data_IF_130060200521
#
_entry.id   IF_130060200521
#
_cell.length_a   1.000
_cell.length_b   1.000
_cell.length_c   1.000
_cell.angle_alpha   90.00
_cell.angle_beta   90.00
_cell.angle_gamma   90.00
#
_symmetry.space_group_name_H-M   'P 1'
#
loop_
_entity.id
_entity.type
_entity.pdbx_description
1 polymer ?
#
# COMPACT_ATOMS: atom_id res chain seq x y z
N UNK A 1 5.54 -8.60 -13.42
CA UNK A 1 5.74 -9.66 -12.43
C UNK A 1 4.21 -10.02 -12.63
N UNK A 2 3.56 -11.30 -12.97
CA UNK A 2 2.10 -11.11 -13.14
C UNK A 2 1.80 -12.24 -11.62
N UNK A 3 0.36 -12.33 -11.94
CA UNK A 3 -0.20 -12.94 -10.48
C UNK A 3 0.53 -13.87 -10.26
N UNK A 4 0.41 -14.81 -11.21
CA UNK A 4 1.37 -16.10 -11.06
C UNK A 4 2.25 -16.62 -10.56
N UNK A 5 3.12 -14.99 -10.63
CA UNK A 5 4.57 -15.23 -10.27
C UNK A 5 4.44 -14.96 -9.10
N UNK A 6 3.81 -14.25 -8.13
CA UNK A 6 3.42 -14.12 -6.92
C UNK A 6 2.91 -14.81 -5.90
N UNK A 7 1.90 -15.62 -6.43
CA UNK A 7 1.51 -16.88 -6.03
C UNK A 7 2.35 -17.76 -6.18
N UNK A 8 3.09 -17.97 -6.49
CA UNK A 8 4.59 -19.04 -7.12
C UNK A 8 5.58 -18.92 -6.04
N UNK A 9 5.79 -17.43 -6.07
CA UNK A 9 6.56 -17.15 -4.67
C UNK A 9 5.64 -17.58 -3.03
N UNK A 10 4.60 -17.59 -2.98
CA UNK A 10 4.15 -17.48 -1.72
C UNK A 10 3.99 -18.95 -1.37
N UNK A 11 3.46 -19.65 -2.28
CA UNK A 11 3.93 -21.14 -2.46
C UNK A 11 4.98 -22.08 -2.31
N UNK A 12 6.33 -21.55 -2.50
CA UNK A 12 7.47 -21.57 -2.54
C UNK A 12 7.99 -21.32 -0.87
N UNK A 13 7.33 -19.68 -0.43
CA UNK A 13 7.63 -19.75 0.86
C UNK A 13 6.84 -20.28 2.13
N UNK A 14 5.12 -21.15 1.35
CA UNK A 14 4.79 -22.01 2.34
C UNK A 14 5.74 -23.06 2.22
N UNK A 15 5.78 -23.78 1.30
CA UNK A 15 6.84 -25.19 1.06
C UNK A 15 8.22 -25.22 1.93
N UNK A 16 9.01 -24.12 1.66
CA UNK A 16 9.94 -23.71 2.41
C UNK A 16 9.59 -23.19 3.88
N UNK A 17 8.67 -23.36 4.02
CA UNK A 17 8.41 -22.57 5.58
C UNK A 17 9.10 -21.54 6.63
N UNK A 18 9.44 -20.42 5.16
CA UNK A 18 9.70 -19.18 5.34
C UNK A 18 9.06 -18.09 6.84
N UNK A 19 10.26 -17.70 7.31
CA UNK A 19 9.45 -17.08 9.06
C UNK A 19 9.22 -15.63 8.39
N UNK A 20 9.75 -15.30 7.18
CA UNK A 20 9.22 -14.18 6.38
C UNK A 20 9.14 -14.04 5.09
N UNK A 21 8.03 -13.20 4.51
CA UNK A 21 8.45 -13.33 3.08
C UNK A 21 7.86 -12.32 2.27
N UNK A 22 9.11 -11.62 1.72
CA UNK A 22 8.78 -10.38 1.50
C UNK A 22 8.50 -10.41 0.13
N UNK A 23 7.81 -9.35 -0.38
CA UNK A 23 6.94 -9.45 -1.93
C UNK A 23 7.11 -7.87 -2.47
N UNK A 24 7.72 -7.74 -3.61
CA UNK A 24 7.50 -6.75 -4.55
C UNK A 24 6.13 -6.82 -5.49
N UNK A 25 5.24 -5.98 -5.34
CA UNK A 25 4.07 -5.86 -5.95
C UNK A 25 4.42 -5.45 -7.27
N UNK A 26 4.74 -5.71 -8.22
CA UNK A 26 4.73 -4.71 -9.76
C UNK A 26 3.22 -3.98 -10.38
N UNK A 27 2.31 -4.42 -9.58
CA UNK A 27 0.31 -4.47 -10.66
C UNK A 27 0.33 -2.70 -10.16
N UNK A 28 -0.26 -2.17 -10.92
CA UNK A 28 -1.47 -1.12 -10.80
C UNK A 28 -1.94 -0.57 -9.86
N UNK A 29 -2.52 -2.03 -8.88
CA UNK A 29 -3.98 -1.97 -8.01
C UNK A 29 -3.66 -2.61 -6.89
N UNK A 30 -3.88 -1.36 -5.93
CA UNK A 30 -3.76 -1.62 -4.72
C UNK A 30 -5.01 -3.32 -3.85
N UNK A 31 -6.52 -2.94 -4.56
CA UNK A 31 -7.50 -4.05 -4.50
C UNK A 31 -6.65 -5.15 -4.98
N UNK A 32 -6.31 -5.80 -6.15
CA UNK A 32 -5.60 -6.76 -6.48
C UNK A 32 -4.43 -6.94 -5.21
N UNK A 33 -3.59 -6.78 -4.84
CA UNK A 33 -2.96 -6.45 -3.99
C UNK A 33 -3.20 -7.42 -2.52
N UNK A 34 -4.51 -6.53 -2.07
CA UNK A 34 -5.64 -6.88 -1.00
C UNK A 34 -6.04 -8.34 -1.49
N UNK A 35 -6.42 -8.86 -1.97
CA UNK A 35 -6.91 -9.81 -2.24
C UNK A 35 -5.95 -10.97 -2.47
N UNK A 36 -4.50 -10.65 -2.95
CA UNK A 36 -3.27 -11.36 -2.47
C UNK A 36 -2.82 -11.94 -1.15
N UNK A 37 -2.97 -10.87 -0.20
CA UNK A 37 -2.72 -10.74 1.10
C UNK A 37 -3.58 -11.65 2.00
N UNK A 38 -4.95 -11.50 1.70
CA UNK A 38 -6.24 -12.13 2.21
C UNK A 38 -5.46 -13.79 1.48
N UNK A 39 -5.20 -14.03 0.76
CA UNK A 39 -4.98 -15.66 0.30
C UNK A 39 -3.71 -15.59 0.95
N UNK A 40 -2.80 -14.94 1.05
CA UNK A 40 -1.24 -15.23 1.71
C UNK A 40 -2.11 -15.38 2.95
N UNK A 41 -3.13 -14.75 3.82
CA UNK A 41 -3.27 -14.99 5.46
C UNK A 41 -3.88 -15.89 5.56
N UNK A 42 -4.85 -16.76 4.09
CA UNK A 42 -5.58 -18.41 4.66
C UNK A 42 -4.51 -19.00 4.47
N UNK A 43 -3.18 -18.68 3.85
CA UNK A 43 -1.90 -20.01 4.24
C UNK A 43 -0.87 -19.24 5.60
N UNK A 44 -1.30 -18.81 6.37
CA UNK A 44 -0.72 -18.41 7.89
C UNK A 44 0.15 -17.26 7.65
N UNK A 45 0.14 -16.80 6.45
CA UNK A 45 1.73 -15.34 6.13
C UNK A 45 0.70 -14.05 6.56
N UNK A 46 1.02 -13.44 7.75
CA UNK A 46 -0.09 -12.40 8.25
C UNK A 46 0.68 -11.27 7.35
N UNK A 47 -0.10 -10.40 6.90
CA UNK A 47 0.32 -8.93 6.45
C UNK A 47 1.16 -8.01 7.33
N UNK A 48 2.48 -7.60 7.35
CA UNK A 48 2.72 -6.56 8.49
C UNK A 48 3.22 -5.00 7.79
N UNK A 49 2.77 -5.13 6.80
CA UNK A 49 3.25 -3.45 5.97
C UNK A 49 4.20 -3.38 5.29
N UNK A 50 5.03 -2.45 5.48
CA UNK A 50 6.47 -2.24 4.55
C UNK A 50 7.36 -3.40 5.33
N UNK A 51 8.24 -3.80 4.18
CA UNK A 51 9.43 -4.71 5.26
C UNK A 51 10.46 -3.35 5.29
N UNK A 52 11.11 -3.53 6.69
CA UNK A 52 12.14 -2.66 7.03
C UNK A 52 13.65 -2.17 6.00
N UNK A 53 13.90 -1.37 6.13
CA UNK A 53 14.82 -1.28 5.37
C UNK A 53 15.05 -0.79 3.93
N UNK A 54 14.08 -1.08 2.97
CA UNK A 54 14.12 -1.51 1.82
C UNK A 54 12.64 -0.39 1.22
N UNK A 55 12.33 0.63 1.60
CA UNK A 55 11.05 2.02 0.81
C UNK A 55 11.75 2.19 -0.33
N UNK A 56 12.14 1.69 -0.88
CA UNK A 56 12.18 2.49 -2.63
C UNK A 56 10.77 3.21 -2.56
N UNK A 57 11.14 4.62 -2.70
CA UNK A 57 9.89 5.41 -3.07
C UNK A 57 8.81 5.43 -4.29
N UNK A 58 9.45 4.77 -5.03
CA UNK A 58 7.87 4.00 -6.43
C UNK A 58 7.95 2.92 -6.32
N UNK A 59 8.79 1.60 -5.41
CA UNK A 59 8.06 0.02 -5.83
C UNK A 59 8.20 -0.44 -3.77
N UNK A 60 7.58 -0.09 -2.97
CA UNK A 60 7.56 -0.62 -1.90
C UNK A 60 7.44 -1.95 -2.05
N UNK A 61 8.90 -2.92 -0.97
CA UNK A 61 8.76 -3.77 -0.34
C UNK A 61 7.50 -4.18 0.78
N UNK A 62 6.79 -5.14 0.72
CA UNK A 62 5.53 -5.86 1.60
C UNK A 62 6.31 -6.81 2.29
N UNK A 63 5.81 -6.48 3.88
CA UNK A 63 6.02 -8.17 4.40
C UNK A 63 5.34 -8.82 5.08
N UNK A 64 5.51 -10.32 5.15
CA UNK A 64 4.38 -11.08 5.25
C UNK A 64 5.42 -11.93 6.55
N UNK A 65 4.59 -12.25 7.62
CA UNK A 65 4.97 -13.11 8.88
C UNK A 65 4.90 -14.42 8.91
N UNK A 66 5.19 -15.34 8.91
CA UNK A 66 4.59 -16.72 9.11
C UNK A 66 3.75 -16.65 10.59
N UNK A 67 2.58 -17.05 10.59
CA UNK A 67 2.19 -17.20 12.40
C UNK A 67 1.83 -19.11 12.83
N UNK A 68 2.36 -18.80 14.01
CA UNK A 68 2.68 -20.01 14.56
C UNK A 68 1.58 -21.83 13.81
N UNK A 69 0.63 -21.26 13.40
CA UNK A 69 -0.22 -22.40 13.10
C UNK A 69 -0.48 -22.15 11.64
N UNK A 70 0.52 -21.42 10.91
CA UNK A 70 0.33 -21.22 9.43
C UNK A 70 0.81 -22.74 9.13
N UNK A 71 1.29 -24.01 9.43
CA UNK A 71 1.28 -25.21 8.86
C UNK A 71 0.06 -25.97 8.92
N UNK A 72 -0.81 -25.78 9.75
CA UNK A 72 -1.82 -25.80 10.03
C UNK A 72 -2.82 -25.62 9.18
N UNK A 73 -3.21 -23.83 9.01
CA UNK A 73 -4.02 -23.41 7.88
C UNK A 73 -4.04 -23.62 6.93
N UNK A 74 -2.42 -23.61 6.21
CA UNK A 74 -1.88 -24.03 5.11
C UNK A 74 -2.44 -25.66 4.58
N UNK A 75 -2.03 -26.29 5.67
CA UNK A 75 -2.72 -27.91 5.10
C UNK A 75 -4.10 -27.91 5.35
N UNK A 76 -5.15 -26.88 5.84
CA UNK A 76 -6.46 -26.85 5.73
C UNK A 76 -6.76 -26.41 4.65
N UNK A 77 -6.21 -25.11 4.18
CA UNK A 77 -6.74 -24.35 2.97
C UNK A 77 -6.23 -25.62 1.63
N UNK A 78 -5.39 -26.21 1.38
CA UNK A 78 -4.91 -26.51 0.63
C UNK A 78 -5.82 -28.30 0.33
N UNK A 79 -6.07 -28.63 1.80
CA UNK A 79 -7.35 -29.93 1.76
C UNK A 79 -8.60 -29.11 1.19
N UNK A 80 -9.26 -27.87 1.48
CA UNK A 80 -10.61 -27.26 0.67
C UNK A 80 -10.64 -26.99 -0.46
N UNK A 81 -8.81 -26.69 -0.84
CA UNK A 81 -8.75 -26.29 -2.29
C UNK A 81 -7.81 -27.27 -3.29
N UNK A 82 -8.58 -28.48 -3.22
CA UNK A 82 -7.08 -29.35 -3.66
C UNK A 82 -6.72 -29.22 -5.70
N UNK A 83 -5.50 -28.97 -6.10
CA UNK A 83 -5.01 -29.10 -7.44
C UNK A 83 -4.61 -27.37 -7.81
N UNK A 84 -4.95 -26.31 -6.83
CA UNK A 84 -4.48 -24.87 -6.84
C UNK A 84 -4.78 -24.01 -7.63
N UNK A 85 -5.98 -24.57 -8.36
CA UNK A 85 -6.55 -23.92 -9.87
C UNK A 85 -7.82 -22.87 -9.17
N UNK A 86 -8.38 -22.68 -7.73
CA UNK A 86 -9.15 -22.17 -7.05
C UNK A 86 -8.47 -21.73 -5.96
N UNK A 87 -8.45 -19.81 -5.85
CA UNK A 87 -7.53 -19.26 -5.10
C UNK A 87 -8.91 -19.35 -4.06
N UNK A 88 -8.23 -19.44 -2.00
CA UNK A 88 -9.40 -19.20 -1.64
C UNK A 88 -10.23 -17.77 -1.38
N UNK A 89 -11.23 -18.03 -1.10
CA UNK A 89 -11.98 -16.81 -1.30
C UNK A 89 -12.24 -16.25 -2.88
N UNK A 90 -11.61 -16.77 -3.93
CA UNK A 90 -11.61 -15.83 -4.90
C UNK A 90 -12.59 -16.54 -6.13
N UNK A 91 -13.03 -15.71 -7.04
CA UNK A 91 -13.97 -16.30 -8.25
C UNK A 91 -13.22 -17.37 -9.00
N UNK A 92 -13.43 -18.73 -9.19
CA UNK A 92 -12.87 -19.21 -10.36
C UNK A 92 -12.83 -18.81 -11.25
N UNK A 93 -11.11 -18.59 -12.14
CA UNK A 93 -10.99 -18.41 -13.36
C UNK A 93 -10.90 -16.98 -13.41
N UNK A 94 -11.22 -15.94 -12.83
CA UNK A 94 -10.39 -14.59 -12.41
C UNK A 94 -9.87 -14.31 -11.38
N UNK A 95 -8.63 -15.33 -11.32
CA UNK A 95 -7.45 -14.68 -10.56
C UNK A 95 -7.63 -13.97 -9.23
N UNK A 96 -6.53 -13.10 -8.51
CA UNK A 96 -6.89 -12.15 -7.70
C UNK A 96 -8.69 -11.27 -7.43
N UNK A 97 -9.68 -11.75 -7.73
CA UNK A 97 -10.86 -11.22 -7.94
C UNK A 97 -11.92 -12.21 -6.52
N UNK A 98 -11.76 -11.13 -5.52
CA UNK A 98 -12.42 -12.03 -4.26
C UNK A 98 -14.08 -12.11 -4.85
N UNK A 99 -14.71 -12.99 -4.30
CA UNK A 99 -15.98 -13.83 -4.21
C UNK A 99 -16.78 -12.66 -2.64
N UNK A 100 -18.07 -12.54 -2.93
CA UNK A 100 -18.66 -11.55 -2.31
C UNK A 100 -18.41 -12.28 -1.30
N UNK A 101 -18.03 -13.60 -0.37
CA UNK A 101 -17.83 -13.73 0.85
C UNK A 101 -16.73 -13.54 1.29
N UNK A 102 -15.42 -13.30 0.65
CA UNK A 102 -14.40 -12.45 1.14
C UNK A 102 -14.12 -11.12 0.77
N UNK A 103 -15.01 -10.31 0.48
CA UNK A 103 -15.04 -9.08 -0.11
C UNK A 103 -14.91 -8.17 0.94
N UNK A 104 -15.55 -8.55 2.21
CA UNK A 104 -15.17 -7.60 3.49
C UNK A 104 -14.34 -7.65 4.15
N UNK A 105 -13.32 -8.91 4.13
CA UNK A 105 -12.00 -9.43 4.60
C UNK A 105 -10.85 -8.32 3.66
N UNK A 106 -11.45 -8.69 1.99
CA UNK A 106 -9.74 -7.91 1.44
C UNK A 106 -10.20 -6.51 1.68
N UNK A 107 -11.21 -6.05 2.16
CA UNK A 107 -11.87 -4.26 1.84
C UNK A 107 -11.09 -4.05 3.17
N UNK A 108 -10.51 -4.56 4.16
CA UNK A 108 -10.24 -4.52 5.46
C UNK A 108 -8.25 -4.45 5.16
N UNK A 109 -8.05 -5.46 4.41
CA UNK A 109 -6.32 -5.22 3.85
C UNK A 109 -6.17 -4.37 3.01
N UNK A 110 -7.45 -4.06 1.94
CA UNK A 110 -6.82 -2.72 1.53
C UNK A 110 -7.26 -1.63 2.13
N UNK A 111 -7.71 -1.87 3.11
CA UNK A 111 -7.64 -0.19 4.01
C UNK A 111 -6.35 0.17 4.72
N UNK A 112 -5.56 -1.08 5.60
CA UNK A 112 -4.51 -1.11 6.01
C UNK A 112 -3.14 -0.51 5.00
N UNK A 113 -3.30 -1.61 3.75
CA UNK A 113 -2.69 -1.01 3.09
C UNK A 113 -2.82 1.00 2.56
N UNK A 114 -3.74 1.24 1.97
CA UNK A 114 -4.19 2.03 1.96
C UNK A 114 -3.55 3.49 3.38
N UNK A 115 -3.90 2.74 4.55
CA UNK A 115 -3.12 3.83 5.96
C UNK A 115 -1.83 3.64 6.02
N UNK A 116 -0.97 2.72 5.30
CA UNK A 116 0.55 2.53 5.47
C UNK A 116 0.76 3.15 4.29
N UNK A 117 0.26 3.24 2.67
CA UNK A 117 0.76 3.90 1.43
C UNK A 117 0.32 5.66 1.94
N UNK A 118 -0.27 6.10 2.84
CA UNK A 118 -0.40 7.23 3.28
C UNK A 118 0.28 8.10 4.73
N UNK A 119 0.81 7.10 5.11
CA UNK A 119 1.52 6.82 6.18
C UNK A 119 3.03 7.21 6.15
N UNK A 120 3.47 6.70 4.49
CA UNK A 120 4.96 6.83 3.72
C UNK A 120 5.63 8.25 4.13
N UNK A 121 4.94 9.27 3.72
CA UNK A 121 5.89 10.11 3.86
C UNK A 121 5.54 11.53 4.99
N UNK A 122 6.72 11.79 5.71
CA UNK A 122 7.27 12.19 7.16
C UNK A 122 6.51 13.48 6.30
N UNK A 123 5.13 14.31 6.86
CA UNK A 123 4.75 15.56 6.83
C UNK A 123 5.92 16.60 6.28
N UNK A 124 6.71 16.40 7.62
CA UNK A 124 7.82 17.78 7.74
C UNK A 124 8.85 17.47 6.42
N UNK A 125 8.92 16.24 5.91
CA UNK A 125 9.69 16.22 4.38
C UNK A 125 9.02 16.61 3.16
N UNK A 126 7.26 16.31 3.40
CA UNK A 126 6.38 17.24 2.04
C UNK A 126 6.22 18.76 2.56
N UNK A 127 6.66 19.10 3.81
CA UNK A 127 6.22 20.45 4.02
C UNK A 127 7.65 20.93 3.73
N UNK A 128 8.81 20.77 3.61
CA UNK A 128 9.77 21.30 3.36
C UNK A 128 9.71 21.45 1.77
N UNK A 129 9.34 20.20 0.77
CA UNK A 129 8.87 20.74 -0.62
C UNK A 129 8.28 22.01 -0.93
N UNK A 130 7.31 22.61 0.51
CA UNK A 130 7.19 24.19 0.07
C UNK A 130 7.97 25.22 0.18
N UNK A 131 9.30 25.07 0.26
CA UNK A 131 10.41 25.39 0.40
C UNK A 131 11.25 26.08 -1.00
N UNK A 132 11.15 25.24 -1.78
CA UNK A 132 11.14 25.36 -2.81
C UNK A 132 10.91 26.58 -4.40
N UNK A 133 9.37 26.37 -3.71
CA UNK A 133 8.27 27.61 -4.40
C UNK A 133 8.95 28.85 -3.81
N UNK A 134 9.38 28.95 -2.55
CA UNK A 134 10.13 30.57 -1.74
C UNK A 134 10.83 30.95 -2.25
N UNK A 135 12.19 29.89 -2.32
CA UNK A 135 13.72 29.72 -3.22
C UNK A 135 13.58 30.27 -4.47
N UNK A 136 12.69 29.50 -5.37
CA UNK A 136 12.33 30.15 -6.71
C UNK A 136 12.09 31.19 -7.13
N UNK A 137 11.01 31.94 -6.11
CA UNK A 137 10.60 33.22 -6.20
C UNK A 137 11.51 33.79 -6.08
N UNK A 138 12.29 34.12 -5.66
CA UNK A 138 13.70 34.95 -5.26
C UNK A 138 14.21 34.93 -6.73
N UNK A 139 14.61 34.30 -7.68
CA UNK A 139 14.91 34.25 -9.10
C UNK A 139 14.32 35.14 -9.74
N UNK A 140 13.40 35.48 -9.63
CA UNK A 140 12.09 36.54 -9.89
C UNK A 140 12.33 37.71 -9.79
N UNK A 141 13.28 38.24 -8.71
CA UNK A 141 13.83 39.61 -8.25
C UNK A 141 14.92 39.91 -9.30
N UNK A 142 15.88 39.40 -10.13
CA UNK A 142 17.05 39.68 -11.19
C UNK A 142 16.67 40.22 -11.68
N UNK A 143 17.74 41.60 -12.37
CA UNK A 143 17.37 41.99 -13.31
C UNK A 143 16.95 41.63 -14.88
N UNK A 144 15.83 41.99 -15.63
CA UNK A 144 15.76 41.26 -16.76
C UNK A 144 14.29 41.04 -17.12
N UNK A 145 13.13 40.34 -16.27
CA UNK A 145 12.26 40.15 -16.01
C UNK A 145 11.04 41.51 -16.39
N UNK A 146 10.07 41.39 -17.49
CA UNK A 146 9.30 42.45 -17.61
C UNK A 146 8.64 41.82 -16.43
N UNK A 147 7.40 42.94 -15.80
CA UNK A 147 6.00 42.83 -14.93
C UNK A 147 4.95 41.52 -15.59
N UNK A 148 5.18 41.33 -16.52
CA UNK A 148 4.06 40.58 -17.23
C UNK A 148 4.37 39.45 -17.06
N UNK A 149 5.69 38.98 -17.36
CA UNK A 149 6.54 37.55 -16.82
C UNK A 149 6.50 37.04 -15.79
N UNK A 150 6.59 38.69 -14.63
CA UNK A 150 6.85 38.46 -13.34
C UNK A 150 5.23 37.78 -12.94
N UNK A 151 4.03 38.41 -13.43
CA UNK A 151 2.98 38.10 -13.01
C UNK A 151 2.51 36.57 -13.36
N UNK A 152 2.91 36.55 -14.54
CA UNK A 152 2.16 35.15 -15.20
C UNK A 152 3.24 33.34 -14.32
N UNK A 153 4.26 33.97 -13.92
CA UNK A 153 5.35 33.10 -13.34
C UNK A 153 4.74 33.42 -11.77
N UNK A 154 4.25 33.97 -10.81
CA UNK A 154 3.53 33.86 -9.75
C UNK A 154 2.30 33.06 -9.91
N UNK A 155 1.42 33.51 -10.78
CA UNK A 155 -0.11 32.84 -11.11
C UNK A 155 0.10 31.35 -11.15
N UNK A 156 1.52 31.03 -11.78
CA UNK A 156 1.48 29.25 -11.84
C UNK A 156 2.06 28.69 -10.28
N UNK A 157 3.24 29.58 -9.65
CA UNK A 157 3.15 29.53 -8.33
C UNK A 157 2.25 29.06 -7.89
N UNK A 158 0.91 30.05 -7.38
CA UNK A 158 0.31 29.63 -6.83
C UNK A 158 -0.81 28.20 -7.18
N UNK A 159 -1.08 28.45 -8.48
CA UNK A 159 -1.30 27.12 -8.99
C UNK A 159 -1.25 25.65 -8.79
N UNK A 160 0.24 25.66 -8.45
CA UNK A 160 1.17 24.61 -8.15
C UNK A 160 0.98 24.42 -6.19
N UNK A 161 0.86 25.77 -5.60
CA UNK A 161 0.71 25.36 -4.67
C UNK A 161 -0.71 25.21 -4.13
N UNK A 162 -1.68 25.69 -4.52
CA UNK A 162 -2.65 25.16 -4.60
C UNK A 162 -2.98 23.73 -4.43
N UNK A 163 -2.90 22.99 -5.77
CA UNK A 163 -2.73 21.69 -6.19
C UNK A 163 -2.19 20.82 -5.22
N UNK A 164 -0.43 21.12 -4.69
CA UNK A 164 -0.02 20.74 -3.82
C UNK A 164 -0.90 20.22 -2.48
N UNK A 165 -1.51 21.80 -1.82
CA UNK A 165 -2.34 21.52 -0.75
C UNK A 165 -3.22 20.85 -0.65
N UNK A 166 -3.91 20.46 -1.32
CA UNK A 166 -5.13 20.00 -2.13
C UNK A 166 -5.18 18.36 -1.90
N UNK A 167 -3.79 17.95 -2.97
CA UNK A 167 -3.27 16.46 -2.57
C UNK A 167 -3.19 16.57 -1.15
N UNK A 168 -2.45 16.99 -0.31
CA UNK A 168 -2.26 16.93 0.72
C UNK A 168 -3.41 16.34 1.96
N UNK A 169 -4.21 17.06 1.63
CA UNK A 169 -5.27 17.29 2.03
C UNK A 169 -6.11 15.98 1.76
N UNK A 170 -6.02 16.01 0.55
CA UNK A 170 -6.90 14.56 -0.02
C UNK A 170 -6.16 13.47 0.53
N UNK A 171 -4.52 13.19 1.15
CA UNK A 171 -3.71 12.19 0.92
C UNK A 171 -4.84 11.55 3.05
N UNK A 172 -4.75 13.10 3.88
CA UNK A 172 -4.85 12.98 4.94
C UNK A 172 -6.44 12.86 5.10
N UNK A 173 -6.79 13.06 4.29
CA UNK A 173 -8.88 12.89 4.58
C UNK A 173 -8.90 11.15 3.92
N UNK A 174 -8.26 11.06 3.19
CA UNK A 174 -8.20 9.17 2.84
C UNK A 174 -7.48 8.31 3.96
N UNK A 175 -6.41 8.87 4.55
CA UNK A 175 -5.62 8.09 5.39
C UNK A 175 -6.65 7.98 6.84
N UNK A 176 -7.71 9.33 7.33
CA UNK A 176 -8.41 9.24 8.26
C UNK A 176 -9.91 8.35 7.88
N UNK A 177 -10.15 8.16 7.29
CA UNK A 177 -11.04 7.09 6.41
C UNK A 177 -11.05 5.88 6.29
N UNK A 178 -9.91 5.40 6.25
CA UNK A 178 -9.33 4.04 6.31
C UNK A 178 -9.00 3.61 7.54
N UNK A 179 -8.68 4.41 8.55
CA UNK A 179 -8.12 4.24 9.75
C UNK A 179 -9.78 4.35 10.58
N UNK A 180 -10.32 4.52 10.02
CA UNK A 180 -11.49 5.22 11.11
C UNK A 180 -12.56 3.71 10.31
N UNK A 181 -12.44 3.30 9.50
CA UNK A 181 -12.64 1.98 9.03
C UNK A 181 -12.35 0.73 9.98
N UNK A 182 -10.71 0.66 9.88
CA UNK A 182 -10.28 -0.48 10.41
C UNK A 182 -10.93 -0.52 12.14
N UNK A 183 -10.82 0.97 12.83
CA UNK A 183 -10.83 0.84 13.82
C UNK A 183 -12.67 0.17 14.15
N UNK A 184 -13.02 0.60 13.10
CA UNK A 184 -14.76 0.37 13.60
C UNK A 184 -14.95 -1.11 13.30
N UNK A 185 -13.60 -1.94 12.50
CA UNK A 185 -14.05 -3.45 12.49
C UNK A 185 -12.98 -4.13 14.01
N UNK A 186 -12.23 -3.05 14.39
CA UNK A 186 -11.69 -3.42 15.71
C UNK A 186 -10.49 -3.62 15.58
N UNK A 187 -9.80 -3.19 14.26
CA UNK A 187 -8.45 -3.76 13.73
C UNK A 187 -7.52 -2.34 14.05
N UNK A 188 -6.72 -2.52 15.01
CA UNK A 188 -5.58 -1.65 15.40
C UNK A 188 -4.49 -2.17 14.47
N UNK A 189 -4.34 -0.85 13.89
CA UNK A 189 -3.03 -0.76 12.43
C UNK A 189 -2.76 0.52 12.69
N UNK A 190 -1.20 1.13 12.85
CA UNK A 190 -0.40 -0.07 11.77
C UNK A 190 -0.41 -1.36 13.55
N UNK A 191 0.23 -2.56 12.93
CA UNK A 191 0.89 -2.84 13.99
C UNK A 191 1.44 -2.83 14.91
N UNK A 192 1.17 -3.48 16.38
CA UNK A 192 2.08 -2.45 17.25
C UNK A 192 3.24 -3.44 17.22
N UNK A 193 4.93 -2.89 16.98
CA UNK A 193 5.38 -3.58 16.48
C UNK A 193 5.77 -4.56 18.32
N UNK A 194 5.57 -5.96 18.06
CA UNK A 194 6.07 -7.01 19.20
C UNK A 194 7.21 -6.60 20.00
N UNK A 195 7.66 -6.07 20.36
CA UNK A 195 8.80 -5.17 20.96
C UNK A 195 9.80 -6.58 21.34
#
# INVERSE_FOLDING_TARGET
MDEQHLLNGLMKAVGEEQSEYVVRPFFPGMKKFAAFAYVAERFGYRYMGHAPGNAALNNPYFLFQRTPDARERAAATMAGHPGGRVLPGMRPGRGLTPDASAQPEVDLLYSQMIVDACGRYNPRVLSNILLFPVVAAIFLIFPGYTTGRVVIAGGIWVVLIALYLVGLAVTRYRRAKHAARLSAAGVEWPPRAVA
#
